data_IF_700147564335
#
_entry.id   IF_700147564335
#
_cell.length_a   1.000
_cell.length_b   1.000
_cell.length_c   1.000
_cell.angle_alpha   90.00
_cell.angle_beta   90.00
_cell.angle_gamma   90.00
#
_symmetry.space_group_name_H-M   'P 1'
#
loop_
_entity.id
_entity.type
_entity.pdbx_description
1 polymer ?
#
# COMPACT_ATOMS: atom_id res chain seq x y z
N UNK A 1 7.70 6.30 21.45
CA UNK A 1 8.25 5.82 19.84
C UNK A 1 7.36 6.41 18.96
N UNK A 2 5.96 6.05 18.78
CA UNK A 2 4.95 6.57 17.76
C UNK A 2 5.01 8.06 17.69
N UNK A 3 5.44 9.19 18.62
CA UNK A 3 5.70 9.94 18.51
C UNK A 3 7.00 11.06 17.76
N UNK A 4 7.93 10.04 17.86
CA UNK A 4 9.26 10.06 17.06
C UNK A 4 8.57 9.77 15.87
N UNK A 5 8.23 8.80 15.03
CA UNK A 5 7.99 8.53 14.07
C UNK A 5 6.98 9.46 13.00
N UNK A 6 6.07 9.99 14.01
CA UNK A 6 5.23 10.33 13.68
C UNK A 6 5.84 12.22 13.31
N UNK A 7 6.59 12.78 14.03
CA UNK A 7 7.41 13.62 13.73
C UNK A 7 9.07 13.62 12.94
N UNK A 8 9.46 12.77 12.59
CA UNK A 8 10.22 12.21 11.64
C UNK A 8 9.39 11.74 10.28
N UNK A 9 8.50 11.35 10.06
CA UNK A 9 7.66 11.71 8.79
C UNK A 9 7.44 12.76 8.36
N UNK A 10 6.69 13.90 8.84
CA UNK A 10 6.09 15.08 9.37
C UNK A 10 7.20 15.66 8.55
N UNK A 11 8.51 15.68 9.20
CA UNK A 11 9.46 17.14 8.80
C UNK A 11 10.19 16.36 7.11
N UNK A 12 10.09 14.74 7.12
CA UNK A 12 9.98 14.22 5.84
C UNK A 12 9.44 14.89 4.64
N UNK A 13 8.40 14.93 5.18
CA UNK A 13 7.18 15.01 4.02
C UNK A 13 7.34 16.70 4.22
N UNK A 14 7.55 17.63 4.87
CA UNK A 14 7.66 18.95 4.97
C UNK A 14 8.59 19.38 4.12
N UNK A 15 9.67 18.80 4.10
CA UNK A 15 10.97 18.68 2.96
C UNK A 15 10.92 18.79 1.84
N UNK A 16 9.69 17.43 1.36
CA UNK A 16 10.17 17.47 -0.23
C UNK A 16 8.60 18.11 -0.38
N UNK A 17 7.92 18.37 0.27
CA UNK A 17 7.05 19.73 -0.66
C UNK A 17 7.81 21.04 -0.57
N UNK A 18 8.54 21.33 0.11
CA UNK A 18 9.50 23.06 0.18
C UNK A 18 10.03 22.97 -1.06
N UNK A 19 9.29 24.33 -2.00
CA UNK A 19 10.70 24.72 -3.07
C UNK A 19 11.67 25.33 -2.80
N UNK A 20 12.04 25.03 -1.92
CA UNK A 20 13.45 25.74 -1.21
C UNK A 20 14.45 23.92 -0.72
N UNK A 21 15.67 23.81 -1.99
CA UNK A 21 16.30 22.79 -2.06
C UNK A 21 17.18 22.96 -0.51
N UNK A 22 17.73 23.58 -0.22
CA UNK A 22 18.03 23.60 1.18
C UNK A 22 17.03 23.11 2.06
N UNK A 23 16.30 23.67 2.29
CA UNK A 23 14.90 23.35 3.08
C UNK A 23 14.62 21.81 3.29
N UNK A 24 14.29 21.38 1.98
CA UNK A 24 14.13 20.21 1.42
C UNK A 24 15.40 19.04 2.35
N UNK A 25 16.72 19.51 1.92
CA UNK A 25 18.24 19.06 2.40
C UNK A 25 17.68 18.98 3.55
N UNK A 26 17.58 19.87 4.44
CA UNK A 26 17.48 19.93 6.00
C UNK A 26 16.35 19.20 6.86
N UNK A 27 15.19 19.17 5.97
CA UNK A 27 13.82 18.66 6.30
C UNK A 27 14.17 16.64 6.24
N UNK A 28 14.79 16.44 5.15
CA UNK A 28 14.64 15.07 5.39
C UNK A 28 16.11 14.55 5.97
N UNK A 29 17.27 15.66 6.48
CA UNK A 29 18.06 15.20 6.66
C UNK A 29 18.38 14.76 8.21
N UNK A 30 17.05 15.65 9.06
CA UNK A 30 16.62 15.64 10.38
C UNK A 30 15.43 15.20 10.24
N UNK A 31 14.63 14.65 9.34
CA UNK A 31 13.11 13.65 9.29
C UNK A 31 13.69 12.27 9.32
N UNK A 32 14.46 11.54 8.24
CA UNK A 32 14.77 10.79 8.34
C UNK A 32 15.49 9.86 9.49
N UNK A 33 16.51 10.35 10.25
CA UNK A 33 17.52 9.86 11.61
C UNK A 33 15.93 10.17 12.93
N UNK A 34 15.14 10.93 12.56
CA UNK A 34 14.33 10.90 14.05
C UNK A 34 13.48 9.94 13.81
N UNK A 35 12.83 9.48 12.58
CA UNK A 35 12.07 8.67 11.70
C UNK A 35 12.02 6.99 11.85
N UNK A 36 13.57 6.84 11.26
CA UNK A 36 13.81 5.37 10.86
C UNK A 36 14.31 4.99 12.05
N UNK A 37 14.75 4.61 12.99
CA UNK A 37 15.09 3.86 14.41
C UNK A 37 13.40 3.46 14.86
N UNK A 38 12.75 4.53 15.01
CA UNK A 38 11.63 4.37 15.40
C UNK A 38 10.55 3.48 14.62
N UNK A 39 10.58 3.15 13.20
CA UNK A 39 10.21 2.77 12.13
C UNK A 39 11.20 1.15 12.01
N UNK A 40 12.29 0.94 12.56
CA UNK A 40 13.04 -0.68 12.62
C UNK A 40 12.47 -0.96 13.97
N UNK A 41 12.14 -0.28 15.13
CA UNK A 41 11.29 -0.38 16.36
C UNK A 41 10.02 -1.53 15.99
N UNK A 42 9.04 -0.81 15.47
CA UNK A 42 7.74 -0.67 15.30
C UNK A 42 7.16 -1.88 14.30
N UNK A 43 8.10 -1.85 13.36
CA UNK A 43 7.94 -3.46 12.34
C UNK A 43 8.54 -4.25 12.89
N UNK A 44 8.02 -5.78 12.52
CA UNK A 44 8.44 -7.10 13.04
C UNK A 44 9.93 -6.47 12.69
N UNK A 45 11.18 -7.57 13.02
CA UNK A 45 12.47 -7.85 12.26
C UNK A 45 12.21 -8.43 10.88
N UNK A 46 13.13 -8.04 9.97
CA UNK A 46 13.19 -8.77 8.99
C UNK A 46 11.78 -8.00 8.00
N UNK A 47 11.06 -6.85 7.97
CA UNK A 47 10.01 -6.25 7.23
C UNK A 47 11.03 -5.93 6.14
N UNK A 48 11.73 -4.95 6.67
CA UNK A 48 12.39 -4.32 5.35
C UNK A 48 13.55 -5.17 4.49
N UNK A 49 14.01 -6.09 4.75
CA UNK A 49 14.56 -7.18 3.70
C UNK A 49 13.02 -7.74 3.35
N UNK A 50 12.04 -8.01 3.51
CA UNK A 50 11.06 -9.08 3.16
C UNK A 50 11.52 -10.27 3.38
N UNK A 51 11.78 -10.68 4.47
CA UNK A 51 11.86 -11.70 4.67
C UNK A 51 10.54 -12.52 4.85
N UNK A 52 10.67 -14.32 5.04
CA UNK A 52 9.39 -14.93 4.57
C UNK A 52 8.70 -15.44 5.57
N UNK A 53 7.26 -15.33 5.61
CA UNK A 53 5.75 -14.71 6.71
C UNK A 53 5.30 -13.73 6.60
N UNK A 54 5.37 -13.39 7.51
CA UNK A 54 4.80 -12.45 8.05
C UNK A 54 5.60 -10.57 7.97
N UNK A 55 6.56 -10.92 7.97
CA UNK A 55 7.28 -9.98 8.00
C UNK A 55 7.16 -9.16 6.02
N UNK A 56 7.16 -10.27 4.95
CA UNK A 56 6.65 -10.54 3.96
C UNK A 56 5.45 -9.76 3.20
N UNK A 57 4.18 -10.04 4.29
CA UNK A 57 3.23 -9.17 3.97
C UNK A 57 2.61 -7.89 4.61
N UNK A 58 3.95 -7.44 5.74
CA UNK A 58 3.46 -6.27 6.28
C UNK A 58 4.59 -5.46 4.92
N UNK A 59 5.43 -6.09 4.56
CA UNK A 59 6.35 -5.37 3.35
C UNK A 59 5.86 -5.13 2.43
N UNK A 60 4.88 -5.88 1.56
CA UNK A 60 3.92 -6.33 0.59
C UNK A 60 2.74 -5.11 0.77
N UNK A 61 2.13 -5.17 1.75
CA UNK A 61 1.29 -3.54 2.31
C UNK A 61 1.55 -2.90 2.53
N UNK A 62 2.56 -2.41 2.59
CA UNK A 62 3.86 -0.71 2.86
C UNK A 62 3.36 -0.16 1.14
N UNK A 63 3.86 -1.18 0.26
CA UNK A 63 4.27 -1.01 -1.37
C UNK A 63 3.39 -0.82 -1.66
N UNK A 64 1.99 -1.69 -1.88
CA UNK A 64 0.80 -1.73 -2.44
C UNK A 64 0.51 -0.30 -1.87
N UNK A 65 0.17 0.00 -0.10
CA UNK A 65 -0.60 1.44 -0.18
C UNK A 65 0.95 2.61 -1.06
N UNK A 66 1.94 2.62 -0.92
CA UNK A 66 2.10 3.14 -1.36
C UNK A 66 2.04 3.57 -2.91
N UNK A 67 2.04 2.51 -3.59
CA UNK A 67 2.20 2.59 -5.27
C UNK A 67 0.16 2.66 -4.96
N UNK A 68 -0.47 2.45 -4.61
CA UNK A 68 -2.01 2.97 -5.02
C UNK A 68 -1.85 4.51 -4.64
N UNK A 69 -1.67 5.09 -3.48
CA UNK A 69 -1.80 6.11 -3.30
C UNK A 69 -1.16 7.03 -3.68
N UNK A 70 0.16 6.88 -3.86
CA UNK A 70 1.17 7.63 -4.67
C UNK A 70 0.71 8.00 -6.16
N UNK A 71 0.13 7.24 -6.81
CA UNK A 71 -0.12 7.08 -8.03
C UNK A 71 -1.92 8.16 -8.00
N UNK A 72 -2.37 7.40 -7.14
CA UNK A 72 -4.22 8.29 -6.74
C UNK A 72 -4.21 9.53 -6.74
N UNK A 73 -3.33 10.19 -5.83
CA UNK A 73 -2.83 11.63 -5.33
C UNK A 73 -3.02 12.62 -7.07
N UNK A 74 -2.55 11.98 -8.21
CA UNK A 74 -2.10 12.96 -9.16
C UNK A 74 -2.84 12.08 -9.92
N UNK A 75 -4.12 11.25 -10.37
CA UNK A 75 -5.18 10.86 -11.41
C UNK A 75 -6.28 12.13 -11.66
N UNK A 76 -6.36 12.83 -10.67
CA UNK A 76 -7.23 13.78 -10.78
C UNK A 76 -6.18 15.20 -11.71
N UNK A 77 -5.12 15.10 -11.03
CA UNK A 77 -4.15 16.18 -11.86
C UNK A 77 -3.87 16.24 -13.57
N UNK A 78 -3.93 14.62 -13.42
CA UNK A 78 -3.93 14.00 -15.06
C UNK A 78 -5.07 14.01 -15.95
N UNK A 79 -5.72 14.17 -15.24
CA UNK A 79 -7.58 14.30 -15.47
C UNK A 79 -7.84 15.52 -15.89
N UNK A 80 -7.61 16.66 -15.03
CA UNK A 80 -7.90 18.46 -15.29
C UNK A 80 -6.89 18.86 -15.67
N UNK A 81 -5.80 18.49 -15.85
CA UNK A 81 -4.57 20.05 -16.70
C UNK A 81 -4.17 18.80 -17.47
N UNK A 82 -3.73 18.18 -17.43
CA UNK A 82 -3.24 17.41 -19.21
C UNK A 82 -4.38 16.83 -19.61
N UNK A 83 -5.76 16.40 -19.69
CA UNK A 83 -6.36 16.38 -20.22
C UNK A 83 -7.49 17.01 -20.03
N UNK A 84 -7.70 18.17 -19.81
CA UNK A 84 -8.58 19.41 -19.77
C UNK A 84 -9.90 18.83 -19.62
N UNK A 85 -10.25 17.71 -18.52
CA UNK A 85 -11.44 17.44 -18.12
C UNK A 85 -11.96 18.27 -16.79
N UNK A 86 -13.00 18.08 -17.05
CA UNK A 86 -13.78 18.65 -15.64
C UNK A 86 -13.76 17.96 -14.29
N UNK A 87 -13.67 18.52 -13.01
CA UNK A 87 -13.32 17.89 -11.62
C UNK A 87 -14.56 16.69 -12.05
N UNK A 88 -15.51 17.10 -11.66
CA UNK A 88 -16.77 16.24 -11.78
C UNK A 88 -16.01 14.81 -12.63
N UNK A 89 -15.27 14.89 -13.87
CA UNK A 89 -14.64 13.48 -14.98
C UNK A 89 -14.00 12.76 -13.67
N UNK A 90 -13.05 13.60 -13.03
CA UNK A 90 -12.24 12.70 -12.33
C UNK A 90 -12.82 12.55 -10.58
N UNK A 91 -13.91 12.85 -10.38
CA UNK A 91 -14.49 12.47 -9.15
C UNK A 91 -15.06 11.33 -9.06
N UNK A 92 -15.89 10.93 -11.12
CA UNK A 92 -16.34 9.62 -11.55
C UNK A 92 -15.39 8.78 -11.43
N UNK A 93 -14.30 9.10 -11.90
CA UNK A 93 -13.07 7.87 -12.23
C UNK A 93 -12.69 7.17 -10.53
N UNK A 94 -11.99 8.92 -9.89
CA UNK A 94 -12.37 7.94 -8.47
C UNK A 94 -13.18 7.24 -7.15
N UNK A 95 -14.28 7.32 -8.06
CA UNK A 95 -15.78 6.71 -7.19
C UNK A 95 -15.95 5.34 -7.78
N UNK A 96 -15.59 5.43 -9.50
CA UNK A 96 -15.25 3.80 -9.87
C UNK A 96 -14.34 2.94 -9.22
N UNK A 97 -13.02 3.73 -8.98
CA UNK A 97 -11.90 3.14 -8.48
C UNK A 97 -12.27 2.26 -6.59
N UNK A 98 -13.35 3.26 -5.89
CA UNK A 98 -13.83 3.06 -4.68
C UNK A 98 -14.76 1.53 -4.51
N UNK A 99 -15.39 2.15 -5.78
CA UNK A 99 -16.69 0.80 -5.87
C UNK A 99 -15.97 -0.48 -6.16
N UNK A 100 -14.96 -0.50 -7.62
CA UNK A 100 -14.08 -1.57 -7.79
C UNK A 100 -13.44 -2.20 -6.40
N UNK A 101 -12.72 -0.93 -5.74
CA UNK A 101 -11.88 -1.74 -4.23
C UNK A 101 -13.03 -2.23 -3.44
N UNK A 102 -14.12 -1.98 -3.12
CA UNK A 102 -15.14 -2.68 -2.34
C UNK A 102 -15.52 -4.31 -3.04
N UNK A 103 -15.71 -4.28 -4.16
CA UNK A 103 -16.45 -5.35 -4.58
C UNK A 103 -14.81 -6.17 -4.67
N UNK A 104 -13.74 -5.87 -5.32
CA UNK A 104 -12.54 -6.60 -4.67
C UNK A 104 -12.15 -6.70 -3.36
N UNK A 105 -12.28 -6.53 -2.14
CA UNK A 105 -12.34 -6.54 -0.75
C UNK A 105 -13.65 -7.67 -0.82
N UNK A 106 -15.11 -7.39 -1.35
CA UNK A 106 -15.64 -8.58 -0.90
C UNK A 106 -15.32 -9.83 -1.80
N UNK A 107 -14.76 -10.24 -2.86
CA UNK A 107 -13.93 -11.11 -3.83
C UNK A 107 -13.22 -11.69 -2.91
N UNK A 108 -12.24 -10.96 -2.03
CA UNK A 108 -11.58 -11.56 -1.45
C UNK A 108 -11.78 -12.46 -0.14
N UNK A 109 -13.02 -11.63 0.56
CA UNK A 109 -13.43 -12.78 1.43
C UNK A 109 -14.30 -13.71 0.53
N UNK A 110 -14.81 -13.76 -0.27
CA UNK A 110 -15.17 -14.98 -0.69
C UNK A 110 -14.64 -16.11 -0.88
N UNK A 111 -13.07 -15.59 -1.70
CA UNK A 111 -12.38 -16.10 -2.53
C UNK A 111 -11.47 -16.95 -1.36
N UNK A 112 -10.89 -15.90 -0.55
CA UNK A 112 -10.12 -16.34 0.54
C UNK A 112 -10.29 -17.79 1.69
N UNK A 113 -11.58 -17.58 1.22
CA UNK A 113 -11.44 -19.23 2.08
C UNK A 113 -11.37 -20.84 0.89
N UNK A 114 -11.13 -20.38 -0.32
CA UNK A 114 -11.21 -21.44 -1.34
C UNK A 114 -9.77 -21.35 -2.12
N UNK A 115 -8.66 -20.32 -2.03
CA UNK A 115 -8.45 -20.30 -2.81
C UNK A 115 -6.53 -19.80 -2.53
N UNK A 116 -5.49 -19.77 -2.35
CA UNK A 116 -4.17 -19.55 -1.94
C UNK A 116 -4.41 -18.27 -1.94
N UNK A 117 -4.13 -18.00 -0.32
CA UNK A 117 -3.41 -16.03 -0.24
C UNK A 117 -2.49 -15.40 -1.60
N UNK A 118 -1.74 -16.49 -1.52
CA UNK A 118 -0.10 -15.70 -2.26
C UNK A 118 -1.06 -15.88 -3.51
N UNK A 119 -1.88 -16.55 -4.14
CA UNK A 119 -2.38 -16.27 -5.26
C UNK A 119 -3.20 -14.66 -5.34
N UNK A 120 -4.08 -14.63 -4.40
CA UNK A 120 -5.23 -13.37 -4.21
C UNK A 120 -4.19 -12.51 -3.86
N UNK A 121 -2.98 -11.98 -3.13
CA UNK A 121 -2.25 -11.14 -2.97
C UNK A 121 -1.95 -11.08 -4.21
N UNK A 122 -0.87 -12.11 -5.28
CA UNK A 122 -0.13 -11.67 -6.47
C UNK A 122 -1.63 -11.10 -7.54
N UNK A 123 -2.54 -11.48 -7.94
CA UNK A 123 -3.54 -11.04 -8.47
C UNK A 123 -3.93 -10.01 -8.28
N UNK A 124 -3.75 -9.23 -6.55
CA UNK A 124 -4.21 -8.03 -6.58
C UNK A 124 -3.28 -6.77 -7.24
N UNK A 125 -2.07 -7.45 -6.42
CA UNK A 125 -0.64 -6.49 -7.24
C UNK A 125 -0.79 -6.04 -8.42
N UNK A 126 -1.08 -8.09 -9.27
CA UNK A 126 -0.80 -7.30 -10.55
C UNK A 126 -2.00 -6.20 -11.26
N UNK A 127 -3.44 -6.23 -10.89
CA UNK A 127 -4.16 -5.74 -11.28
C UNK A 127 -4.14 -4.04 -10.74
N UNK A 128 -3.37 -4.03 -9.68
CA UNK A 128 -3.08 -2.54 -9.02
C UNK A 128 -1.83 -1.99 -9.88
N UNK A 129 -0.69 -2.83 -10.23
CA UNK A 129 0.27 -2.15 -11.41
C UNK A 129 0.17 -1.99 -13.11
N UNK A 130 -1.16 -2.72 -13.38
CA UNK A 130 -1.72 -3.18 -14.78
C UNK A 130 -2.70 -1.84 -14.68
N UNK A 131 -2.95 -1.28 -13.79
CA UNK A 131 -4.34 -0.10 -13.40
C UNK A 131 -3.33 0.95 -13.52
N UNK A 132 -2.31 0.82 -12.48
CA UNK A 132 -1.09 2.27 -12.75
C UNK A 132 -0.77 2.51 -13.91
N UNK A 133 -0.15 1.18 -14.47
CA UNK A 133 0.32 1.17 -16.19
C UNK A 133 -0.91 1.91 -17.18
N UNK A 134 -1.68 1.77 -16.74
CA UNK A 134 -3.34 1.93 -17.75
C UNK A 134 -3.02 3.72 -17.45
N UNK A 135 -3.45 4.28 -16.19
CA UNK A 135 -3.64 5.48 -16.38
C UNK A 135 -2.22 6.43 -17.15
N UNK A 136 -1.18 6.10 -17.29
CA UNK A 136 -0.14 6.22 -18.28
C UNK A 136 -0.73 6.44 -19.83
N UNK A 137 -1.44 5.43 -20.41
CA UNK A 137 -1.90 5.60 -21.58
C UNK A 137 -3.13 6.59 -21.88
N UNK A 138 -3.14 7.66 -20.98
CA UNK A 138 -4.19 8.58 -20.87
C UNK A 138 -2.98 9.92 -21.18
N UNK A 139 -1.83 9.76 -21.01
CA UNK A 139 -0.94 10.44 -21.52
C UNK A 139 -1.10 11.02 -23.22
N UNK A 140 -1.65 9.77 -24.08
CA UNK A 140 -1.44 9.89 -25.20
C UNK A 140 -2.80 10.75 -25.84
N UNK A 141 -3.20 11.68 -26.18
CA UNK A 141 -3.97 12.61 -26.56
C UNK A 141 -5.18 11.53 -27.85
N UNK A 142 -4.74 11.02 -28.80
CA UNK A 142 -5.28 10.08 -29.07
C UNK A 142 -6.71 8.63 -28.51
N UNK A 143 -6.11 8.89 -26.97
CA UNK A 143 -6.72 7.54 -26.81
C UNK A 143 -7.65 7.99 -25.58
N UNK A 144 -8.98 7.73 -25.60
CA UNK A 144 -9.95 8.35 -25.28
C UNK A 144 -10.25 8.44 -23.68
N UNK A 145 -10.42 9.25 -22.59
CA UNK A 145 -10.22 9.94 -21.28
C UNK A 145 -11.06 8.69 -20.49
N UNK A 146 -11.92 7.74 -21.10
CA UNK A 146 -12.73 6.69 -20.06
C UNK A 146 -11.66 5.64 -20.02
N UNK A 147 -10.95 5.35 -20.76
CA UNK A 147 -9.59 4.18 -20.49
C UNK A 147 -9.36 4.97 -18.68
N UNK A 148 -9.06 5.85 -18.52
CA UNK A 148 -8.39 6.17 -17.11
C UNK A 148 -9.67 5.71 -16.16
N UNK A 149 -10.55 5.78 -16.40
CA UNK A 149 -11.76 5.17 -15.24
C UNK A 149 -11.37 3.60 -15.44
N UNK A 150 -11.52 2.95 -16.72
CA UNK A 150 -11.39 1.50 -16.97
C UNK A 150 -10.15 0.86 -15.96
N UNK A 151 -8.73 1.75 -16.03
CA UNK A 151 -7.70 1.31 -15.68
C UNK A 151 -7.41 1.45 -14.28
N UNK A 152 -7.90 2.56 -13.33
CA UNK A 152 -7.91 3.25 -12.26
C UNK A 152 -9.27 2.32 -11.26
N UNK A 153 -10.45 1.83 -12.23
CA UNK A 153 -10.86 0.80 -11.68
C UNK A 153 -10.60 -0.42 -11.38
N UNK A 154 -9.81 -0.69 -12.04
CA UNK A 154 -8.83 -1.98 -12.56
C UNK A 154 -7.97 -2.44 -11.07
N UNK A 155 -7.35 -0.65 -10.87
CA UNK A 155 -6.12 -0.44 -9.99
C UNK A 155 -6.92 -0.79 -8.58
N UNK A 156 -7.92 -0.08 -7.99
CA UNK A 156 -9.00 -0.31 -7.54
C UNK A 156 -9.10 -1.67 -6.56
N UNK A 157 -10.05 -2.29 -7.99
CA UNK A 157 -10.08 -3.97 -7.47
C UNK A 157 -8.94 -4.35 -7.38
N UNK A 158 -7.23 -4.04 -7.80
CA UNK A 158 -6.18 -4.70 -7.11
C UNK A 158 -5.81 -4.43 -5.50
N UNK A 159 -6.37 -3.04 -5.35
CA UNK A 159 -5.74 -2.95 -4.14
C UNK A 159 -7.02 -3.39 -3.21
N UNK A 160 -8.14 -3.58 -3.17
CA UNK A 160 -9.02 -4.30 -2.19
C UNK A 160 -9.05 -5.88 -2.40
N UNK A 161 -8.74 -6.83 -3.47
CA UNK A 161 -7.78 -7.82 -3.32
C UNK A 161 -6.98 -8.00 -2.69
N UNK A 162 -5.62 -7.16 -3.11
CA UNK A 162 -4.33 -7.09 -2.31
C UNK A 162 -4.44 -6.92 -0.68
N UNK A 163 -4.75 -5.46 -0.19
CA UNK A 163 -5.06 -5.35 1.07
C UNK A 163 -5.75 -5.98 2.09
N UNK A 164 -7.05 -6.66 1.57
CA UNK A 164 -7.64 -7.63 2.38
C UNK A 164 -6.68 -8.92 2.68
N UNK A 165 -6.02 -9.57 1.68
CA UNK A 165 -5.35 -10.66 1.66
C UNK A 165 -4.51 -10.71 2.82
N UNK A 166 -3.58 -9.57 2.23
CA UNK A 166 -2.19 -9.31 3.24
C UNK A 166 -2.64 -9.15 4.52
N UNK A 167 -3.72 -8.06 4.61
CA UNK A 167 -4.36 -7.93 6.37
C UNK A 167 -4.63 -9.41 7.00
N UNK A 168 -5.30 -9.95 6.22
CA UNK A 168 -5.87 -11.33 6.65
C UNK A 168 -4.16 -12.25 7.08
N UNK A 169 -3.72 -12.37 6.38
CA UNK A 169 -2.31 -13.15 6.46
C UNK A 169 -1.36 -13.06 7.53
N UNK A 170 -1.37 -11.59 7.84
CA UNK A 170 -0.96 -10.83 9.01
C UNK A 170 -1.49 -11.20 10.38
N UNK A 171 -2.75 -11.13 9.97
CA UNK A 171 -3.54 -11.58 11.68
C UNK A 171 -4.20 -12.54 11.77
N UNK A 172 -3.76 -13.48 11.07
CA UNK A 172 -3.81 -15.01 11.79
C UNK A 172 -2.69 -15.43 11.77
N UNK A 173 -1.62 -14.62 11.66
CA UNK A 173 -0.12 -15.25 12.07
C UNK A 173 0.16 -14.70 13.26
N UNK A 174 -0.41 -13.93 13.79
CA UNK A 174 -0.30 -13.43 14.90
C UNK A 174 -0.35 -14.53 16.30
N UNK A 175 0.72 -14.15 16.95
CA UNK A 175 0.83 -15.21 18.07
C UNK A 175 -0.12 -14.71 19.11
N UNK A 176 -0.91 -15.42 19.91
CA UNK A 176 -2.28 -14.84 21.04
C UNK A 176 -1.35 -14.09 22.28
N UNK A 177 -1.80 -13.17 22.22
CA UNK A 177 -1.04 -11.79 23.33
C UNK A 177 -0.29 -10.82 22.32
N UNK A 178 0.04 -11.11 20.78
CA UNK A 178 0.89 -10.20 20.31
C UNK A 178 -0.50 -9.83 18.81
N UNK A 179 -1.75 -9.74 19.00
CA UNK A 179 -2.73 -9.22 18.10
C UNK A 179 -2.34 -7.68 17.89
N UNK A 180 -2.24 -7.27 19.32
CA UNK A 180 -2.29 -5.84 19.35
C UNK A 180 -0.75 -5.42 17.94
N UNK A 181 -0.04 -5.93 18.74
CA UNK A 181 1.43 -6.11 17.78
C UNK A 181 1.28 -5.76 16.56
N UNK A 182 0.60 -6.90 15.76
CA UNK A 182 0.18 -7.36 14.54
C UNK A 182 -0.50 -6.10 13.61
N UNK A 183 -1.62 -5.39 14.45
CA UNK A 183 -2.39 -4.42 14.47
C UNK A 183 -1.72 -3.55 14.03
N UNK A 184 -0.83 -2.86 15.08
CA UNK A 184 0.00 -1.96 15.03
C UNK A 184 0.90 -1.68 14.13
N UNK A 185 1.56 -2.90 13.62
CA UNK A 185 2.55 -3.22 12.50
C UNK A 185 1.30 -3.33 10.98
N UNK A 186 0.53 -3.60 11.03
CA UNK A 186 -0.25 -3.29 9.85
C UNK A 186 -0.34 -1.37 9.40
N UNK A 187 -1.04 -0.97 10.29
CA UNK A 187 -1.67 0.62 10.54
C UNK A 187 -0.33 1.18 10.34
N UNK A 188 1.11 0.63 10.92
CA UNK A 188 2.02 1.33 10.37
C UNK A 188 2.55 1.39 9.39
N UNK A 189 2.48 0.33 8.59
CA UNK A 189 3.02 -0.04 6.74
C UNK A 189 1.81 1.16 6.34
N UNK A 190 0.27 1.13 6.48
CA UNK A 190 -0.77 1.44 5.89
C UNK A 190 -0.53 3.07 5.67
N UNK A 191 0.08 3.85 6.91
CA UNK A 191 -0.19 5.47 7.32
C UNK A 191 1.11 5.81 6.49
N UNK A 192 2.58 5.25 6.71
CA UNK A 192 3.65 5.29 6.09
C UNK A 192 3.68 4.86 4.60
N UNK A 193 2.95 3.99 3.64
CA UNK A 193 3.34 3.07 2.64
C UNK A 193 2.24 5.08 1.81
N UNK A 194 0.93 5.17 2.67
CA UNK A 194 0.14 6.38 2.09
C UNK A 194 1.28 7.72 1.84
N UNK A 195 2.02 7.99 3.42
CA UNK A 195 2.36 9.24 3.50
C UNK A 195 3.97 9.35 2.56
N UNK A 196 4.59 8.63 2.42
CA UNK A 196 5.78 8.56 1.68
C UNK A 196 5.25 8.24 0.27
N UNK A 197 4.57 7.47 -0.30
CA UNK A 197 3.99 7.70 -1.82
C UNK A 197 3.70 8.86 -2.39
N UNK A 198 2.44 9.49 -1.55
CA UNK A 198 1.92 10.91 -1.77
C UNK A 198 2.76 11.93 -1.81
N UNK A 199 4.00 12.04 -0.88
CA UNK A 199 4.90 12.83 -0.74
C UNK A 199 5.70 12.54 -1.83
N UNK A 200 6.60 11.13 -2.19
CA UNK A 200 7.88 11.06 -3.33
C UNK A 200 6.70 11.17 -4.49
N UNK A 201 5.66 11.09 -5.05
CA UNK A 201 5.20 11.71 -5.74
C UNK A 201 5.12 13.45 -6.35
N UNK A 202 4.63 13.92 -4.96
CA UNK A 202 4.39 15.30 -4.96
C UNK A 202 6.02 16.31 -5.02
N UNK A 203 7.10 15.06 -4.20
CA UNK A 203 8.30 15.49 -4.98
C UNK A 203 9.33 15.24 -6.15
N UNK A 204 8.30 14.51 -6.86
CA UNK A 204 8.29 14.09 -7.92
C UNK A 204 7.68 15.07 -9.47
N UNK A 205 6.81 15.82 -9.02
CA UNK A 205 6.00 16.39 -9.98
C UNK A 205 6.85 18.25 -9.51
N UNK A 206 7.20 18.04 -7.91
CA UNK A 206 7.76 19.50 -7.77
C UNK A 206 9.69 19.70 -8.85
N UNK A 207 10.00 18.95 -8.59
CA UNK A 207 11.55 18.71 -8.98
C UNK A 207 11.39 18.52 -10.53
N UNK A 208 10.28 17.83 -11.67
CA UNK A 208 10.53 17.70 -12.57
C UNK A 208 9.84 18.94 -13.24
N UNK A 209 8.87 19.54 -12.80
CA UNK A 209 7.70 20.74 -13.10
C UNK A 209 9.50 22.32 -13.09
N UNK A 210 10.06 22.00 -11.88
CA UNK A 210 11.06 22.87 -11.70
C UNK A 210 12.51 23.04 -12.51
N UNK A 211 12.42 21.80 -13.10
CA UNK A 211 13.50 21.53 -14.16
C UNK A 211 12.66 22.28 -15.83
N UNK A 212 11.73 22.56 -15.44
CA UNK A 212 11.50 22.74 -16.91
C UNK A 212 10.55 21.84 -17.46
N UNK A 213 10.73 20.55 -17.46
CA UNK A 213 9.52 19.60 -17.74
C UNK A 213 8.45 19.76 -18.15
N UNK A 214 7.57 19.28 -18.80
CA UNK A 214 6.14 18.73 -18.51
C UNK A 214 5.48 18.11 -17.64
N UNK A 215 4.04 18.95 -17.21
CA UNK A 215 3.18 18.29 -16.17
C UNK A 215 2.93 16.33 -16.21
N UNK A 216 2.96 16.28 -17.70
CA UNK A 216 2.47 15.23 -18.32
C UNK A 216 3.81 14.34 -18.49
N UNK A 217 4.69 14.77 -18.57
CA UNK A 217 6.38 14.13 -18.25
C UNK A 217 6.51 13.72 -16.37
N UNK A 218 6.12 14.38 -15.65
CA UNK A 218 6.31 14.26 -14.55
C UNK A 218 5.14 13.73 -13.77
N UNK A 219 4.28 13.09 -14.35
CA UNK A 219 2.95 12.21 -13.88
C UNK A 219 3.40 10.70 -14.79
N UNK A 220 3.93 10.62 -15.58
CA UNK A 220 4.41 10.02 -16.53
C UNK A 220 5.80 8.99 -15.79
N UNK A 221 6.56 9.48 -15.02
CA UNK A 221 7.93 9.58 -13.95
C UNK A 221 7.23 8.94 -12.74
N UNK A 222 5.93 9.48 -11.88
CA UNK A 222 5.04 9.00 -10.70
C UNK A 222 4.50 7.84 -11.04
N UNK A 223 4.24 7.69 -12.58
CA UNK A 223 3.30 6.44 -12.38
C UNK A 223 4.31 5.17 -12.34
N UNK A 224 5.58 5.33 -13.27
CA UNK A 224 6.79 4.57 -13.30
C UNK A 224 7.08 4.77 -11.91
N UNK A 225 7.12 5.46 -11.37
CA UNK A 225 8.21 4.67 -9.72
C UNK A 225 6.76 4.23 -9.17
N UNK A 226 5.79 4.42 -9.26
CA UNK A 226 4.95 3.68 -8.29
C UNK A 226 4.56 2.17 -8.94
N UNK A 227 4.43 1.92 -10.22
CA UNK A 227 4.72 0.91 -10.93
C UNK A 227 5.91 -0.32 -10.50
N UNK A 228 6.69 0.93 -10.52
CA UNK A 228 8.07 -0.23 -9.61
C UNK A 228 7.86 -0.24 -8.35
N UNK A 229 7.33 0.28 -7.32
CA UNK A 229 6.87 -0.14 -6.30
C UNK A 229 5.86 -1.50 -6.02
N UNK A 230 4.99 -1.14 -7.27
CA UNK A 230 4.04 -2.38 -7.12
C UNK A 230 4.61 -3.80 -7.54
N UNK A 231 5.69 -3.57 -8.51
CA UNK A 231 6.49 -4.53 -8.70
C UNK A 231 7.31 -5.33 -7.85
N UNK A 232 7.89 -4.27 -6.97
CA UNK A 232 8.60 -4.72 -6.13
C UNK A 232 7.76 -5.51 -4.92
N UNK A 233 6.50 -5.21 -4.75
CA UNK A 233 5.15 -5.90 -3.80
C UNK A 233 4.87 -7.03 -4.38
N UNK A 234 5.06 -7.08 -5.73
CA UNK A 234 4.47 -8.55 -6.09
C UNK A 234 6.14 -9.35 -6.26
N UNK A 235 7.32 -9.06 -6.54
CA UNK A 235 7.99 -9.72 -5.67
C UNK A 235 8.15 -10.60 -4.36
N UNK A 236 7.78 -9.51 -3.11
CA UNK A 236 7.66 -9.44 -1.84
C UNK A 236 6.65 -10.75 -1.97
N UNK A 237 5.67 -10.48 -2.43
CA UNK A 237 4.91 -12.37 -2.39
C UNK A 237 4.98 -13.30 -2.99
N UNK A 238 6.31 -13.60 -3.53
CA UNK A 238 6.90 -14.18 -3.94
C UNK A 238 7.38 -15.29 -2.28
N UNK A 239 7.70 -14.55 -1.17
CA UNK A 239 8.24 -14.98 -0.20
C UNK A 239 6.86 -15.49 0.95
N UNK A 240 5.59 -15.28 0.51
CA UNK A 240 4.14 -15.40 1.14
C UNK A 240 4.22 -16.74 0.83
N UNK A 241 3.83 -17.50 2.40
CA UNK A 241 3.11 -18.63 2.73
C UNK A 241 2.26 -19.05 2.36
N UNK A 242 2.36 -20.41 1.67
CA UNK A 242 1.19 -21.12 0.59
C UNK A 242 0.22 -21.52 1.21
N UNK A 243 0.39 -21.90 2.66
CA UNK A 243 -0.94 -22.53 3.28
C UNK A 243 -1.37 -22.02 4.73
N UNK A 244 -2.65 -22.22 5.07
CA UNK A 244 -2.68 -22.05 6.46
C UNK A 244 -1.89 -22.98 7.01
N UNK A 245 -1.29 -23.00 8.61
CA UNK A 245 -1.25 -23.78 9.56
C UNK A 245 -2.04 -24.88 9.55
N UNK A 246 -1.59 -26.07 9.03
CA UNK A 246 -2.38 -27.39 9.53
C UNK A 246 -2.46 -27.71 10.53
N UNK A 247 -2.38 -27.22 11.79
CA UNK A 247 -2.99 -27.32 12.98
C UNK A 247 -3.70 -26.58 13.88
N UNK A 248 -4.59 -27.25 14.72
CA UNK A 248 -5.68 -26.37 15.75
C UNK A 248 -4.03 -26.24 16.76
N UNK A 249 -4.28 -25.78 17.72
CA UNK A 249 -3.07 -25.82 18.99
C UNK A 249 -4.23 -26.59 19.92
N UNK A 250 -3.07 -27.88 19.98
CA UNK A 250 -3.74 -29.16 20.60
C UNK A 250 -4.58 -28.80 21.71
N UNK A 251 -6.12 -28.77 21.53
CA UNK A 251 -6.81 -28.48 23.09
C UNK A 251 -5.92 -28.87 23.81
N UNK A 252 -6.19 -28.09 25.01
CA UNK A 252 -5.33 -28.06 26.30
C UNK A 252 -6.05 -29.11 26.71
N UNK A 253 -5.52 -30.39 26.89
CA UNK A 253 -6.87 -31.49 27.40
C UNK A 253 -7.36 -31.38 28.46
N UNK A 254 -8.59 -30.38 28.65
CA UNK A 254 -8.91 -30.17 29.77
C UNK A 254 -8.69 -31.25 30.89
N UNK A 255 -7.97 -31.36 32.29
CA UNK A 255 -7.79 -31.84 33.08
C UNK A 255 -8.93 -32.93 33.88
N UNK A 256 -9.29 -34.37 33.30
CA UNK A 256 -10.42 -34.91 33.38
C UNK A 256 -10.63 -34.06 34.80
N UNK A 257 -12.35 -33.68 34.90
CA UNK A 257 -13.43 -33.64 35.98
C UNK A 257 -13.12 -34.27 37.30
N UNK A 258 -12.19 -33.83 38.38
CA UNK A 258 -12.02 -34.90 39.21
C UNK A 258 -13.55 -35.57 40.18
N UNK A 259 -13.96 -36.74 40.23
CA UNK A 259 -15.21 -37.38 40.59
C UNK A 259 -15.90 -36.90 41.64
N UNK A 260 -16.67 -36.01 42.15
CA UNK A 260 -17.47 -35.06 43.30
C UNK A 260 -18.13 -35.84 44.07
N UNK A 261 -17.65 -36.16 45.15
CA UNK A 261 -18.23 -36.68 46.31
C UNK A 261 -19.51 -36.65 46.62
N UNK A 262 -20.68 -37.39 46.56
CA UNK A 262 -21.80 -36.52 47.60
C UNK A 262 -21.60 -36.76 49.02
N UNK A 263 -22.05 -35.70 49.62
CA UNK A 263 -22.36 -35.66 51.21
C UNK A 263 -23.51 -36.53 51.81
#
# INVERSE_FOLDING_TARGET
>A
MAIRLAIGTALALIGVESHSIGLTAVCVLVGVPIGFPALQRLLPVGTLRAEAGSPAAIAALGLLNFAFFGAEAFVPLLLTTVRGQSATVAGLALTAATLAWTAGAWLQARLSLRRDRRRLSRTGLVFTALGIAGTTSALRPELPVWIVAVAWGAAGLGIGLAYSTLTLIVLERATKGQEGAAATALQLATVLGVAFGTGVGAATLGLVTAAGESQAFAIASIDALMGGAAALGLVATGRLPARPPETPPSAVALPASAPIHPV
#
